data_IF_753840211306
#
_entry.id   IF_753840211306
#
_cell.length_a   1.000
_cell.length_b   1.000
_cell.length_c   1.000
_cell.angle_alpha   90.00
_cell.angle_beta   90.00
_cell.angle_gamma   90.00
#
_symmetry.space_group_name_H-M   'P 1'
#
loop_
_entity.id
_entity.type
_entity.pdbx_description
1 polymer ?
#
# COMPACT_ATOMS: atom_id res chain seq x y z
N UNK A 1 9.63 16.71 41.18
CA UNK A 1 10.27 16.15 39.87
C UNK A 1 11.92 16.70 39.75
N UNK A 2 12.84 16.80 40.69
CA UNK A 2 14.44 17.09 40.15
C UNK A 2 14.50 17.20 38.58
N UNK A 3 14.57 17.94 37.83
CA UNK A 3 14.82 17.92 36.70
C UNK A 3 16.88 17.38 36.69
N UNK A 4 17.48 16.95 36.17
CA UNK A 4 19.06 16.19 36.30
C UNK A 4 19.15 17.45 35.29
N UNK A 5 20.57 18.04 35.84
CA UNK A 5 21.48 19.59 34.93
C UNK A 5 21.38 18.48 33.66
N UNK A 6 21.42 19.50 32.04
CA UNK A 6 21.26 18.87 31.36
C UNK A 6 23.13 18.55 31.19
N UNK A 7 23.71 17.83 30.68
CA UNK A 7 25.02 16.98 30.48
C UNK A 7 25.52 17.51 28.80
N UNK A 8 26.77 16.83 28.92
CA UNK A 8 27.04 16.52 27.47
C UNK A 8 26.52 15.60 26.67
N UNK A 9 26.59 16.60 25.39
CA UNK A 9 25.40 15.63 24.30
C UNK A 9 26.36 13.92 24.22
N UNK A 10 25.70 12.78 24.60
CA UNK A 10 26.35 11.49 24.11
C UNK A 10 25.86 10.79 23.22
N UNK A 11 24.92 11.17 22.79
CA UNK A 11 24.06 10.37 21.36
C UNK A 11 23.44 11.37 20.65
N UNK A 12 22.93 11.41 19.49
CA UNK A 12 21.94 12.07 18.55
C UNK A 12 20.48 10.87 18.28
N UNK A 13 19.29 12.34 18.30
CA UNK A 13 18.53 11.44 17.78
C UNK A 13 17.85 12.42 16.22
N UNK A 14 17.27 11.95 15.27
CA UNK A 14 16.63 12.35 14.54
C UNK A 14 15.28 12.02 14.15
N UNK A 15 14.46 13.24 13.99
CA UNK A 15 12.72 12.45 13.64
C UNK A 15 12.37 13.65 12.35
N UNK A 16 11.57 13.19 11.42
CA UNK A 16 10.46 13.89 10.80
C UNK A 16 9.68 14.60 11.24
N UNK A 17 8.98 15.78 10.90
CA UNK A 17 7.32 15.88 11.26
C UNK A 17 6.44 15.73 10.19
N UNK A 18 7.08 15.31 9.08
CA UNK A 18 6.48 14.85 7.72
C UNK A 18 7.03 13.92 7.00
N UNK A 19 7.03 12.66 7.42
CA UNK A 19 8.18 11.54 6.90
C UNK A 19 7.55 10.93 5.05
N UNK A 20 6.74 11.58 4.88
CA UNK A 20 5.93 10.90 3.78
C UNK A 20 5.21 12.66 2.75
N UNK A 21 6.66 13.29 1.89
CA UNK A 21 5.93 14.67 1.06
C UNK A 21 5.61 14.10 -0.21
N UNK A 22 5.76 15.26 -1.03
CA UNK A 22 5.50 15.03 -2.44
C UNK A 22 6.33 15.70 -3.05
N UNK A 23 6.69 15.94 -4.17
CA UNK A 23 7.33 16.35 -5.11
C UNK A 23 7.51 17.91 -5.13
N UNK A 24 7.96 19.02 -4.93
CA UNK A 24 8.28 20.10 -4.88
C UNK A 24 7.58 20.62 -3.35
N UNK A 25 8.21 19.66 -2.23
CA UNK A 25 7.43 19.92 -1.21
C UNK A 25 8.94 19.36 -0.03
N UNK A 26 9.56 20.58 0.82
CA UNK A 26 10.07 19.77 1.71
C UNK A 26 10.09 18.74 2.27
N UNK A 27 10.65 17.60 3.16
CA UNK A 27 10.50 17.24 4.43
C UNK A 27 11.72 17.82 5.59
N UNK A 28 11.00 18.64 6.76
CA UNK A 28 11.49 18.97 7.70
C UNK A 28 11.76 18.14 8.84
N UNK A 29 13.10 17.83 9.15
CA UNK A 29 14.05 17.33 10.79
C UNK A 29 14.09 17.79 11.48
N UNK A 30 14.27 17.23 12.67
CA UNK A 30 14.62 17.77 13.96
C UNK A 30 15.78 16.60 14.35
N UNK A 31 16.77 17.77 14.18
CA UNK A 31 18.28 17.00 15.05
C UNK A 31 18.19 17.28 16.79
N UNK A 32 18.20 16.36 17.57
CA UNK A 32 18.67 16.57 19.15
C UNK A 32 19.53 16.04 19.73
N UNK A 33 20.34 16.05 20.73
CA UNK A 33 21.27 15.90 21.42
C UNK A 33 20.49 15.06 22.42
N UNK A 34 21.10 13.54 23.43
CA UNK A 34 20.60 13.12 24.06
C UNK A 34 21.95 13.31 25.55
N UNK A 35 21.82 13.68 26.54
CA UNK A 35 22.60 13.13 27.90
C UNK A 35 22.52 12.19 28.50
N UNK A 36 24.12 11.76 29.42
CA UNK A 36 23.28 10.60 30.17
C UNK A 36 22.35 10.41 30.67
N UNK A 37 21.06 11.39 31.01
CA UNK A 37 19.98 11.12 31.29
C UNK A 37 18.83 11.19 30.21
N UNK A 38 19.18 11.27 28.97
CA UNK A 38 18.11 11.45 27.94
C UNK A 38 17.63 12.92 28.05
N UNK A 39 18.06 13.58 28.23
CA UNK A 39 17.32 15.48 28.54
C UNK A 39 17.71 15.62 26.89
N UNK A 40 16.68 16.44 26.66
CA UNK A 40 17.11 16.10 24.79
C UNK A 40 18.37 17.68 25.05
N UNK A 41 18.90 18.25 24.36
CA UNK A 41 19.78 19.01 24.21
C UNK A 41 19.80 19.82 22.28
N UNK A 42 19.16 21.17 22.29
CA UNK A 42 19.59 21.50 21.37
C UNK A 42 20.73 21.41 20.56
N UNK A 43 20.23 20.94 19.23
CA UNK A 43 21.51 21.27 18.45
C UNK A 43 21.35 22.11 17.01
N UNK A 44 22.12 22.67 16.31
CA UNK A 44 21.92 23.86 15.51
C UNK A 44 22.14 23.20 14.31
N UNK A 45 21.35 23.70 12.73
CA UNK A 45 21.12 23.11 11.89
C UNK A 45 23.27 22.93 11.42
N UNK A 46 24.23 24.39 11.49
CA UNK A 46 25.34 24.20 11.03
C UNK A 46 26.46 23.64 11.69
N UNK A 47 25.78 23.22 12.88
CA UNK A 47 26.42 21.93 13.80
C UNK A 47 26.62 20.31 13.10
N UNK A 48 25.53 19.81 12.32
CA UNK A 48 24.82 18.80 11.84
C UNK A 48 25.13 18.52 10.27
N UNK A 49 26.09 17.63 9.66
CA UNK A 49 26.65 17.07 7.98
C UNK A 49 25.09 16.13 8.40
N UNK A 50 24.46 15.80 7.11
CA UNK A 50 23.61 15.25 6.63
C UNK A 50 24.28 15.04 5.34
N UNK A 51 23.94 13.05 5.26
CA UNK A 51 24.06 12.68 3.98
C UNK A 51 22.88 12.14 3.63
N UNK A 52 22.49 11.85 2.30
CA UNK A 52 21.59 11.22 1.97
C UNK A 52 21.56 9.58 0.96
N UNK A 53 20.62 9.31 1.35
CA UNK A 53 20.86 7.90 0.59
C UNK A 53 19.62 7.64 -0.18
N UNK A 54 19.66 7.32 -1.34
CA UNK A 54 18.44 7.23 -2.32
C UNK A 54 17.93 8.18 -2.82
N UNK A 55 17.93 9.78 -2.41
CA UNK A 55 17.76 10.38 -3.07
C UNK A 55 18.89 11.44 -3.23
N UNK A 56 18.93 12.73 -4.15
CA UNK A 56 19.22 13.86 -4.60
C UNK A 56 18.13 14.57 -3.88
N UNK A 57 18.57 15.66 -3.73
CA UNK A 57 18.10 16.97 -3.52
C UNK A 57 18.67 18.33 -2.59
N UNK A 58 18.46 19.35 -1.85
CA UNK A 58 19.39 20.66 -1.23
C UNK A 58 18.72 20.81 -0.33
N UNK A 59 19.63 21.07 0.41
CA UNK A 59 18.98 21.57 2.25
C UNK A 59 18.96 23.16 2.40
N UNK A 60 18.35 23.36 3.21
CA UNK A 60 18.12 24.84 3.81
C UNK A 60 18.20 24.70 5.26
N UNK A 61 18.43 24.56 6.10
CA UNK A 61 18.51 24.29 7.80
C UNK A 61 18.27 22.88 7.85
N UNK A 62 17.18 22.59 8.88
CA UNK A 62 16.50 20.98 8.96
C UNK A 62 15.80 20.71 7.54
N UNK A 63 15.30 21.87 6.67
CA UNK A 63 14.79 21.09 5.47
C UNK A 63 15.16 20.37 4.12
N UNK A 64 14.85 19.37 3.80
CA UNK A 64 15.24 18.82 2.68
C UNK A 64 13.92 18.98 1.50
N UNK A 65 14.96 19.24 0.02
CA UNK A 65 13.92 19.56 -1.02
C UNK A 65 14.23 17.91 -1.70
N UNK A 66 13.71 17.12 -1.94
CA UNK A 66 13.92 16.10 -2.79
C UNK A 66 13.71 16.24 -4.25
N UNK A 67 14.51 16.28 -5.06
CA UNK A 67 14.68 16.48 -6.69
C UNK A 67 13.80 14.93 -7.93
N UNK A 68 13.63 14.03 -6.91
CA UNK A 68 13.26 12.82 -7.22
C UNK A 68 11.53 12.33 -6.48
N UNK A 69 11.30 11.27 -7.03
CA UNK A 69 10.32 10.34 -6.18
C UNK A 69 11.13 9.06 -6.21
N UNK A 70 10.49 8.81 -4.54
CA UNK A 70 10.84 7.35 -4.42
C UNK A 70 11.51 7.47 -2.32
N UNK A 71 11.77 6.35 -1.89
CA UNK A 71 12.24 6.61 -0.52
C UNK A 71 13.39 6.86 -0.25
N UNK A 72 13.84 7.45 0.83
CA UNK A 72 15.09 7.97 1.31
C UNK A 72 15.73 7.78 2.28
N UNK A 73 16.76 7.94 2.65
CA UNK A 73 17.45 7.85 4.31
C UNK A 73 18.22 8.79 4.40
N UNK A 74 17.88 9.72 5.92
CA UNK A 74 18.84 10.71 5.97
C UNK A 74 19.92 10.20 6.78
N UNK A 75 20.90 10.63 7.13
CA UNK A 75 21.85 10.42 8.07
C UNK A 75 22.46 11.71 8.52
N UNK A 76 22.22 11.82 9.40
CA UNK A 76 22.77 13.33 10.59
C UNK A 76 23.90 12.78 11.20
N UNK A 77 24.82 13.51 11.64
CA UNK A 77 25.87 13.11 11.89
C UNK A 77 26.65 14.52 12.89
N UNK A 78 26.64 14.39 14.02
CA UNK A 78 27.03 15.61 15.02
C UNK A 78 28.36 15.04 15.75
N UNK A 79 29.52 16.11 15.52
CA UNK A 79 30.67 15.98 15.86
C UNK A 79 31.28 14.77 15.09
N UNK A 80 32.65 14.44 15.35
CA UNK A 80 33.24 13.11 14.84
C UNK A 80 32.65 12.11 14.65
N UNK A 81 31.71 11.27 15.21
CA UNK A 81 30.88 10.13 14.72
C UNK A 81 29.62 9.70 15.89
N UNK A 82 29.07 10.56 16.15
CA UNK A 82 27.90 10.22 16.75
C UNK A 82 26.74 10.38 15.24
N UNK A 83 26.01 9.48 15.08
CA UNK A 83 25.37 9.79 13.89
C UNK A 83 23.35 9.02 14.39
N UNK A 84 23.20 9.42 13.98
CA UNK A 84 21.46 9.20 13.74
C UNK A 84 20.91 9.09 12.05
N UNK A 85 19.63 8.41 12.08
CA UNK A 85 19.04 7.73 10.94
C UNK A 85 17.43 7.92 10.68
N UNK A 86 17.24 8.47 9.65
CA UNK A 86 15.81 8.95 10.12
C UNK A 86 15.61 8.32 8.29
N UNK A 87 14.49 7.75 8.27
CA UNK A 87 13.62 7.12 6.87
C UNK A 87 12.57 8.48 6.53
N UNK A 88 12.53 8.74 4.81
CA UNK A 88 11.52 9.60 4.60
C UNK A 88 10.87 8.76 3.09
N UNK A 89 9.78 9.56 3.01
CA UNK A 89 9.47 9.12 1.33
C UNK A 89 8.97 10.71 0.54
N UNK A 90 9.60 10.77 -1.03
CA UNK A 90 8.61 12.01 -1.63
C UNK A 90 7.70 10.80 -3.18
N UNK A 91 6.55 10.76 -3.03
CA UNK A 91 6.03 10.48 -4.19
C UNK A 91 4.69 11.25 -4.32
N UNK A 92 4.17 11.44 -5.78
CA UNK A 92 3.20 11.95 -5.90
C UNK A 92 1.66 11.71 -5.62
N UNK A 93 1.04 12.91 -5.08
CA UNK A 93 -0.68 12.56 -4.45
C UNK A 93 -1.31 11.87 -4.99
N UNK A 94 -2.10 10.91 -4.78
CA UNK A 94 -2.72 10.04 -5.69
C UNK A 94 -4.13 10.11 -5.37
N UNK A 95 -5.12 10.29 -4.19
CA UNK A 95 -6.15 10.34 -3.84
C UNK A 95 -6.28 11.52 -2.51
N UNK A 96 -7.18 12.15 -2.19
CA UNK A 96 -7.83 12.20 -0.84
C UNK A 96 -8.73 11.64 -0.57
N UNK A 97 -8.97 11.86 1.17
CA UNK A 97 -9.95 11.03 1.74
C UNK A 97 -10.08 11.76 2.81
N UNK A 98 -11.67 11.80 2.85
CA UNK A 98 -12.09 13.09 4.05
C UNK A 98 -12.38 11.99 5.70
N UNK A 99 -12.67 12.19 6.44
CA UNK A 99 -11.97 11.06 7.58
C UNK A 99 -13.68 10.98 7.68
N UNK A 100 -14.75 11.55 7.63
CA UNK A 100 -16.15 11.43 7.61
C UNK A 100 -16.39 11.92 5.89
N UNK A 101 -16.67 10.77 5.26
CA UNK A 101 -17.97 11.72 3.99
C UNK A 101 -18.83 11.98 3.88
N UNK A 102 -19.74 11.44 4.87
CA UNK A 102 -21.09 11.77 5.60
C UNK A 102 -20.77 12.86 6.91
N UNK A 103 -21.63 13.99 6.93
CA UNK A 103 -22.14 14.41 8.29
C UNK A 103 -23.50 14.96 8.10
N UNK A 104 -23.77 15.01 9.29
CA UNK A 104 -25.37 15.86 9.54
C UNK A 104 -25.18 16.67 10.93
N UNK A 105 -25.47 17.74 10.63
CA UNK A 105 -26.16 18.53 11.54
C UNK A 105 -27.40 18.50 11.93
N UNK A 106 -27.72 18.75 12.94
CA UNK A 106 -29.14 18.98 13.87
C UNK A 106 -29.77 20.13 13.21
N UNK A 107 -29.12 21.34 13.90
CA UNK A 107 -29.75 22.67 13.91
C UNK A 107 -28.44 23.45 12.73
N UNK A 108 -29.88 24.96 12.35
CA UNK A 108 -29.49 25.88 11.78
C UNK A 108 -28.27 26.50 12.78
N UNK A 109 -27.31 27.49 12.07
CA UNK A 109 -26.16 27.99 13.08
C UNK A 109 -25.16 26.59 13.48
N UNK A 110 -25.35 25.53 13.57
CA UNK A 110 -24.12 24.73 14.06
C UNK A 110 -23.14 24.30 13.03
N UNK A 111 -22.43 23.52 13.83
CA UNK A 111 -20.90 23.90 13.03
C UNK A 111 -19.92 22.20 12.76
N UNK A 112 -19.22 21.80 11.99
CA UNK A 112 -18.58 20.72 12.31
C UNK A 112 -17.47 21.00 11.26
N UNK A 113 -16.92 20.30 11.61
CA UNK A 113 -14.73 19.83 11.13
C UNK A 113 -14.34 19.25 10.76
N UNK A 114 -14.16 18.82 9.01
CA UNK A 114 -13.96 18.34 7.93
C UNK A 114 -12.48 18.58 7.80
N UNK A 115 -12.12 16.63 8.33
CA UNK A 115 -10.71 16.38 8.09
C UNK A 115 -10.47 15.65 7.13
N UNK A 116 -9.19 16.21 6.26
CA UNK A 116 -9.04 15.55 4.90
C UNK A 116 -7.30 15.06 5.45
N UNK A 117 -7.00 14.02 4.75
CA UNK A 117 -5.79 13.08 4.62
C UNK A 117 -5.88 12.92 2.90
N UNK A 118 -4.14 13.48 2.47
CA UNK A 118 -3.53 12.64 1.47
C UNK A 118 -3.18 10.97 1.16
N UNK A 119 -3.06 10.51 0.44
CA UNK A 119 -2.64 9.22 0.42
C UNK A 119 -1.51 9.22 -1.07
N UNK A 120 -0.65 9.22 -1.29
CA UNK A 120 0.09 9.18 -2.46
C UNK A 120 0.67 7.90 -2.75
N UNK A 121 0.77 7.63 -3.81
CA UNK A 121 0.85 6.33 -5.04
C UNK A 121 1.76 5.37 -4.24
N UNK A 122 2.08 5.05 -3.31
CA UNK A 122 2.29 4.38 -2.42
C UNK A 122 1.63 4.10 -1.46
N UNK A 123 0.84 4.79 -1.11
CA UNK A 123 -0.86 4.91 -0.24
C UNK A 123 0.09 4.97 1.36
N UNK A 124 1.10 5.54 0.91
CA UNK A 124 1.28 6.36 2.37
C UNK A 124 0.27 7.84 2.74
N UNK A 125 0.10 7.76 3.87
CA UNK A 125 -0.82 8.65 4.43
C UNK A 125 -0.30 9.80 5.18
N UNK A 126 -0.65 11.34 4.71
CA UNK A 126 -0.85 12.31 5.49
C UNK A 126 -1.67 13.18 5.82
N UNK A 127 -1.90 13.99 7.17
CA UNK A 127 -2.95 14.80 7.66
C UNK A 127 -2.70 16.01 6.50
N UNK A 128 -3.73 16.53 5.64
CA UNK A 128 -3.66 18.15 4.81
C UNK A 128 -4.81 18.64 4.85
N UNK A 129 -5.40 19.02 5.58
CA UNK A 129 -6.19 19.46 6.47
C UNK A 129 -6.50 21.08 6.07
N UNK A 130 -5.04 22.02 6.79
CA UNK A 130 -5.19 22.88 6.53
C UNK A 130 -4.78 23.33 5.14
N UNK A 131 -4.23 22.24 4.33
CA UNK A 131 -3.31 23.06 2.97
C UNK A 131 -4.85 22.96 1.90
N UNK A 132 -6.00 22.17 2.23
CA UNK A 132 -6.86 21.98 1.08
C UNK A 132 -7.37 22.84 0.98
N UNK A 133 -8.33 23.34 -0.38
CA UNK A 133 -9.24 24.26 -0.57
C UNK A 133 -10.97 23.52 -0.43
N UNK A 134 -11.32 24.57 0.47
CA UNK A 134 -13.14 24.04 0.57
C UNK A 134 -13.88 24.65 -0.35
N UNK A 135 -14.96 24.31 -1.15
CA UNK A 135 -15.76 24.78 -1.49
C UNK A 135 -17.24 24.35 -1.70
N UNK A 136 -17.72 24.84 -0.58
CA UNK A 136 -19.21 24.58 -0.91
C UNK A 136 -20.20 24.78 -1.87
N UNK A 137 -20.50 23.63 -2.34
CA UNK A 137 -22.08 23.62 -3.99
C UNK A 137 -22.77 24.12 -3.73
N UNK A 138 -23.74 24.45 -2.41
CA UNK A 138 -24.39 25.59 -2.52
C UNK A 138 -24.54 26.29 -0.58
N UNK A 139 -23.87 27.40 -1.34
CA UNK A 139 -23.75 28.16 -0.33
C UNK A 139 -24.79 28.62 0.80
N UNK A 140 -26.02 28.14 0.17
CA UNK A 140 -27.59 28.83 0.81
C UNK A 140 -27.72 27.75 1.91
N UNK A 141 -26.88 26.90 2.01
CA UNK A 141 -27.39 25.74 2.87
C UNK A 141 -26.22 26.13 4.07
N UNK A 142 -24.68 26.37 3.96
CA UNK A 142 -23.75 26.83 4.51
C UNK A 142 -22.53 26.78 3.77
N UNK A 143 -21.19 27.59 4.75
CA UNK A 143 -20.28 27.88 4.47
C UNK A 143 -18.78 27.44 5.27
N UNK A 144 -17.98 27.45 4.34
CA UNK A 144 -16.46 27.10 4.97
C UNK A 144 -15.83 28.45 5.54
N UNK A 145 -14.95 28.29 6.85
CA UNK A 145 -13.86 29.23 7.31
C UNK A 145 -12.47 28.36 7.84
N UNK A 146 -11.94 28.17 6.98
CA UNK A 146 -11.15 27.16 7.30
C UNK A 146 -11.79 25.59 6.79
N UNK A 147 -10.67 24.63 7.83
CA UNK A 147 -11.82 23.43 7.79
C UNK A 147 -13.11 23.15 8.06
N UNK A 148 -13.88 24.14 9.15
CA UNK A 148 -15.30 24.47 9.70
C UNK A 148 -16.31 24.68 8.63
N UNK A 149 -17.10 24.21 8.77
CA UNK A 149 -18.58 23.80 8.46
C UNK A 149 -19.66 24.52 8.88
N UNK A 150 -19.58 25.83 8.91
CA UNK A 150 -21.39 26.56 9.68
C UNK A 150 -22.76 26.23 8.62
N UNK A 151 -23.60 25.33 8.91
CA UNK A 151 -25.18 25.41 8.68
C UNK A 151 -25.89 26.68 8.86
N UNK A 152 -25.90 27.15 7.13
CA UNK A 152 -26.62 28.66 7.02
C UNK A 152 -28.41 28.24 6.99
N UNK A 153 -28.70 27.06 6.65
CA UNK A 153 -30.10 26.63 5.94
C UNK A 153 -30.53 25.38 6.52
N UNK A 154 -31.46 24.45 6.57
CA UNK A 154 -32.47 23.26 6.33
C UNK A 154 -32.17 22.65 4.76
N UNK A 155 -31.40 21.69 4.70
CA UNK A 155 -30.84 21.27 3.25
C UNK A 155 -30.02 20.32 3.42
N UNK A 156 -29.53 20.06 2.18
CA UNK A 156 -27.96 19.70 1.77
C UNK A 156 -27.61 19.74 1.04
N UNK A 157 -26.27 19.42 1.17
CA UNK A 157 -24.94 20.19 0.06
C UNK A 157 -23.44 19.43 0.08
N UNK A 158 -22.52 19.55 -0.92
CA UNK A 158 -21.74 18.82 -0.39
C UNK A 158 -20.45 19.76 -0.31
N UNK A 159 -19.45 19.27 0.27
CA UNK A 159 -17.78 20.56 0.27
C UNK A 159 -17.12 20.05 -0.33
N UNK A 160 -16.89 20.41 -1.82
CA UNK A 160 -15.35 19.90 -2.43
C UNK A 160 -14.00 20.52 -1.60
N UNK A 161 -13.35 19.38 -1.78
CA UNK A 161 -11.96 19.33 -0.78
C UNK A 161 -11.01 19.05 -1.41
N UNK A 162 -10.43 19.72 -2.35
CA UNK A 162 -9.02 20.18 -3.29
C UNK A 162 -7.69 19.94 -3.01
N UNK A 163 -6.85 19.03 -2.90
CA UNK A 163 -5.30 19.78 -3.34
C UNK A 163 -4.51 18.44 -3.98
N UNK A 164 -3.91 19.17 -4.52
CA UNK A 164 -2.35 18.58 -4.90
C UNK A 164 -3.14 17.62 -6.21
N UNK A 165 -3.62 18.37 -6.90
CA UNK A 165 -4.50 18.42 -8.34
C UNK A 165 -5.83 17.07 -7.84
N UNK A 166 -6.51 16.60 -6.72
CA UNK A 166 -7.04 15.65 -6.70
C UNK A 166 -7.91 16.46 -5.88
N UNK A 167 -9.40 15.90 -5.71
CA UNK A 167 -10.74 16.13 -5.26
C UNK A 167 -11.22 14.86 -4.29
N UNK A 168 -11.67 15.32 -3.09
CA UNK A 168 -12.58 14.38 -2.50
C UNK A 168 -14.07 15.40 -2.00
N UNK A 169 -15.09 14.90 -1.55
CA UNK A 169 -16.27 14.96 -1.34
C UNK A 169 -16.93 14.76 0.12
N UNK A 170 -17.24 15.99 0.91
CA UNK A 170 -18.32 15.63 2.40
C UNK A 170 -19.39 16.08 1.61
N UNK A 171 -20.62 15.21 2.02
CA UNK A 171 -22.09 15.49 1.91
C UNK A 171 -21.94 15.90 3.54
N UNK A 172 -22.57 17.23 3.79
CA UNK A 172 -23.63 17.67 5.19
C UNK A 172 -24.64 17.64 4.73
N UNK A 173 -25.61 17.27 5.64
CA UNK A 173 -27.45 17.49 5.46
C UNK A 173 -27.60 18.01 6.93
N UNK A 174 -28.49 18.97 6.57
CA UNK A 174 -28.71 20.12 8.11
C UNK A 174 -30.64 19.65 8.11
N UNK A 175 -30.40 19.83 9.40
CA UNK A 175 -31.94 19.32 9.90
C UNK A 175 -32.67 18.41 9.59
N UNK A 176 -31.78 17.26 9.15
CA UNK A 176 -32.34 15.75 8.89
C UNK A 176 -33.03 15.92 7.55
N UNK A 177 -32.75 16.38 6.77
CA UNK A 177 -32.90 17.06 5.19
C UNK A 177 -32.39 15.46 4.13
N UNK A 178 -32.76 15.23 3.21
CA UNK A 178 -32.97 13.98 1.95
C UNK A 178 -31.46 14.75 1.63
N UNK A 179 -30.43 13.20 1.62
CA UNK A 179 -28.77 13.56 1.08
C UNK A 179 -28.65 14.10 -0.02
N UNK A 180 -28.22 14.79 -0.49
CA UNK A 180 -28.24 14.89 -2.24
C UNK A 180 -26.77 14.17 -2.25
N UNK A 181 -26.05 13.50 -3.56
CA UNK A 181 -25.25 12.84 -4.14
C UNK A 181 -24.36 13.61 -4.33
N UNK A 182 -22.66 13.89 -3.42
CA UNK A 182 -21.44 14.23 -4.16
C UNK A 182 -21.09 13.39 -5.30
N UNK A 183 -20.42 14.47 -6.30
CA UNK A 183 -19.28 13.26 -7.55
C UNK A 183 -18.40 12.36 -6.61
N UNK A 184 -18.20 11.72 -7.47
CA UNK A 184 -16.84 10.80 -7.15
C UNK A 184 -15.16 11.31 -6.91
N UNK A 185 -15.24 11.31 -5.98
CA UNK A 185 -13.25 11.54 -5.68
C UNK A 185 -12.54 10.84 -6.76
N UNK A 186 -11.47 12.21 -7.03
CA UNK A 186 -10.59 11.77 -8.10
C UNK A 186 -9.31 10.84 -7.56
N UNK A 187 -8.85 9.67 -8.26
CA UNK A 187 -7.38 8.97 -7.85
C UNK A 187 -6.57 8.95 -9.26
N UNK A 188 -5.15 8.80 -9.07
CA UNK A 188 -4.29 8.28 -9.82
C UNK A 188 -4.03 6.78 -9.84
N UNK A 189 -3.86 6.81 -11.20
CA UNK A 189 -3.64 5.38 -11.46
C UNK A 189 -2.25 4.64 -10.74
N UNK A 190 -1.83 3.49 -10.25
CA UNK A 190 -0.94 2.68 -9.74
C UNK A 190 0.23 2.97 -10.50
N UNK A 191 1.20 3.39 -10.73
CA UNK A 191 2.21 3.48 -11.44
C UNK A 191 3.03 2.38 -12.52
N UNK A 192 3.13 0.88 -11.50
CA UNK A 192 3.35 0.19 -11.19
C UNK A 192 2.34 -0.90 -12.24
N UNK A 193 1.32 -0.22 -12.36
CA UNK A 193 -0.16 -0.86 -12.98
C UNK A 193 0.26 -0.72 -14.80
N UNK A 194 0.62 -1.43 -16.03
CA UNK A 194 0.56 -1.03 -17.02
C UNK A 194 0.57 -2.12 -17.70
N UNK A 195 0.70 -2.39 -19.08
CA UNK A 195 0.17 -2.95 -19.89
C UNK A 195 1.30 -4.13 -20.13
N UNK A 196 1.06 -5.51 -20.12
CA UNK A 196 2.63 -6.52 -20.04
C UNK A 196 2.13 -7.35 -21.07
N UNK A 197 3.24 -7.15 -21.99
CA UNK A 197 2.99 -8.11 -23.53
C UNK A 197 4.78 -8.60 -23.10
N UNK A 198 4.64 -10.07 -23.32
CA UNK A 198 6.22 -10.50 -23.31
C UNK A 198 6.83 -10.01 -24.52
N UNK A 199 8.11 -9.63 -24.24
CA UNK A 199 8.82 -9.29 -25.69
C UNK A 199 10.32 -9.96 -25.34
N UNK A 200 11.13 -10.15 -25.93
CA UNK A 200 12.40 -10.39 -25.94
C UNK A 200 13.55 -9.84 -25.37
N UNK A 201 13.23 -9.15 -24.29
CA UNK A 201 14.08 -8.04 -23.91
C UNK A 201 14.83 -8.38 -22.22
N UNK A 202 14.94 -9.86 -22.05
CA UNK A 202 15.68 -9.96 -21.33
C UNK A 202 14.81 -10.05 -19.69
N UNK A 203 13.72 -9.94 -19.27
CA UNK A 203 12.65 -9.64 -18.59
C UNK A 203 11.96 -10.86 -18.55
N UNK A 204 12.18 -11.17 -17.11
CA UNK A 204 11.38 -12.06 -16.72
C UNK A 204 9.76 -12.49 -16.14
N UNK A 205 8.88 -13.20 -16.77
CA UNK A 205 7.66 -13.13 -17.37
C UNK A 205 6.99 -13.98 -15.91
N UNK A 206 5.96 -13.49 -14.93
CA UNK A 206 5.33 -14.02 -14.34
C UNK A 206 3.70 -14.07 -14.85
N UNK A 207 3.14 -15.22 -14.94
CA UNK A 207 1.56 -14.82 -14.27
C UNK A 207 0.88 -15.83 -12.85
N UNK A 208 0.59 -15.07 -12.53
CA UNK A 208 -1.00 -16.02 -11.07
C UNK A 208 -2.25 -15.60 -11.09
N UNK A 209 -2.02 -16.62 -11.06
CA UNK A 209 -4.14 -17.25 -11.13
C UNK A 209 -4.67 -17.02 -9.89
N UNK A 210 -5.85 -16.92 -9.72
CA UNK A 210 -6.52 -17.36 -8.37
C UNK A 210 -7.19 -18.87 -8.43
N UNK A 211 -7.80 -19.03 -7.13
CA UNK A 211 -7.88 -20.92 -7.39
C UNK A 211 -8.86 -20.92 -8.48
N UNK A 212 -8.32 -22.63 -8.99
CA UNK A 212 -8.97 -22.78 -10.09
C UNK A 212 -9.45 -24.23 -10.00
N UNK A 213 -9.86 -24.71 -8.69
CA UNK A 213 -10.16 -26.09 -7.84
C UNK A 213 -11.72 -25.37 -7.32
N UNK A 214 -12.87 -26.35 -7.76
CA UNK A 214 -14.02 -26.20 -7.11
C UNK A 214 -13.79 -26.43 -5.66
N UNK A 215 -14.10 -25.96 -4.42
CA UNK A 215 -14.34 -26.32 -3.30
C UNK A 215 -15.31 -26.32 -2.68
N UNK A 216 -16.45 -25.67 -3.31
CA UNK A 216 -17.65 -25.94 -2.59
C UNK A 216 -18.33 -26.84 -2.45
N UNK A 217 -20.02 -26.90 -1.78
CA UNK A 217 -21.06 -27.90 -2.20
C UNK A 217 -22.11 -27.76 -2.98
N UNK A 218 -22.19 -26.94 -4.09
CA UNK A 218 -23.04 -27.15 -5.08
C UNK A 218 -22.15 -28.05 -6.25
N UNK A 219 -23.16 -28.59 -7.61
CA UNK A 219 -22.74 -29.77 -8.09
C UNK A 219 -22.18 -29.14 -9.91
N UNK A 220 -20.97 -29.50 -10.00
CA UNK A 220 -20.58 -28.57 -11.26
C UNK A 220 -21.02 -29.54 -12.40
N UNK A 221 -21.15 -29.21 -13.70
CA UNK A 221 -21.11 -29.97 -14.46
C UNK A 221 -19.52 -30.33 -14.91
N UNK A 222 -19.05 -31.49 -15.21
CA UNK A 222 -17.47 -31.70 -15.59
C UNK A 222 -16.85 -31.52 -16.94
N UNK A 223 -18.04 -31.45 -17.86
CA UNK A 223 -17.49 -30.63 -19.03
C UNK A 223 -17.49 -28.99 -19.16
N UNK A 224 -18.35 -28.09 -18.59
CA UNK A 224 -18.22 -27.00 -17.72
C UNK A 224 -16.92 -26.93 -16.76
N UNK A 225 -16.52 -27.47 -16.07
CA UNK A 225 -15.68 -27.27 -15.13
C UNK A 225 -14.33 -27.78 -15.86
N UNK A 226 -14.24 -28.71 -16.52
CA UNK A 226 -12.97 -28.73 -17.57
C UNK A 226 -12.81 -27.69 -18.67
N UNK A 227 -13.86 -26.80 -19.00
CA UNK A 227 -14.05 -26.37 -20.26
C UNK A 227 -13.18 -24.59 -19.62
N UNK A 228 -14.12 -24.24 -18.32
CA UNK A 228 -13.55 -23.63 -17.76
C UNK A 228 -12.24 -23.46 -16.94
N UNK A 229 -11.94 -23.93 -16.68
CA UNK A 229 -10.37 -24.48 -16.19
C UNK A 229 -9.35 -24.45 -17.17
N UNK A 230 -9.64 -24.94 -18.32
CA UNK A 230 -8.52 -24.87 -19.31
C UNK A 230 -8.37 -23.99 -20.02
N UNK A 231 -9.62 -23.03 -20.16
CA UNK A 231 -9.68 -21.56 -20.57
C UNK A 231 -8.43 -20.61 -19.69
N UNK A 232 -8.76 -20.70 -18.22
CA UNK A 232 -7.79 -19.49 -17.40
C UNK A 232 -6.74 -20.48 -17.67
N UNK A 233 -6.51 -21.72 -17.50
CA UNK A 233 -4.72 -22.55 -17.92
C UNK A 233 -4.45 -22.11 -19.10
N UNK A 234 -5.23 -22.13 -19.54
CA UNK A 234 -4.23 -21.47 -21.17
C UNK A 234 -4.06 -19.87 -21.77
N UNK A 235 -4.66 -19.17 -20.58
CA UNK A 235 -4.25 -17.48 -20.46
C UNK A 235 -3.14 -17.31 -19.66
N UNK A 236 -3.55 -17.98 -18.77
CA UNK A 236 -2.18 -18.20 -17.75
C UNK A 236 -0.90 -18.66 -18.14
N UNK A 237 -0.53 -19.46 -18.88
CA UNK A 237 0.12 -20.07 -19.46
C UNK A 237 1.03 -19.44 -20.91
N UNK A 238 0.33 -18.62 -21.34
CA UNK A 238 0.47 -17.45 -22.66
C UNK A 238 0.85 -16.23 -21.96
N UNK A 239 2.24 -16.66 -22.67
CA UNK A 239 3.15 -15.70 -22.87
C UNK A 239 3.90 -15.08 -21.01
N UNK A 240 4.09 -16.26 -20.13
CA UNK A 240 4.68 -16.69 -19.24
C UNK A 240 6.36 -17.36 -19.50
N UNK A 241 7.09 -17.12 -18.27
CA UNK A 241 8.08 -17.70 -18.34
C UNK A 241 7.66 -18.87 -17.11
N UNK A 242 7.18 -18.54 -16.04
CA UNK A 242 6.62 -18.84 -15.21
C UNK A 242 4.81 -18.56 -14.70
N UNK A 243 4.39 -19.67 -14.70
CA UNK A 243 3.17 -19.81 -13.66
C UNK A 243 2.69 -19.73 -12.60
N UNK A 244 2.26 -19.00 -11.58
CA UNK A 244 2.10 -19.65 -10.59
C UNK A 244 0.39 -19.86 -10.34
N UNK A 245 -0.16 -20.60 -9.54
CA UNK A 245 -1.24 -21.20 -9.62
C UNK A 245 -1.31 -21.31 -7.80
N UNK A 246 -1.97 -19.79 -7.44
CA UNK A 246 -2.14 -19.36 -6.06
C UNK A 246 -2.57 -19.84 -4.84
N UNK A 247 -4.13 -20.66 -5.78
CA UNK A 247 -5.27 -21.21 -4.46
C UNK A 247 -5.01 -22.59 -4.80
N UNK A 248 -6.21 -23.35 -4.71
CA UNK A 248 -6.56 -24.84 -4.78
C UNK A 248 -6.69 -24.82 -6.23
N UNK A 249 -5.44 -25.81 -6.48
CA UNK A 249 -5.24 -26.48 -7.83
C UNK A 249 -5.42 -28.05 -7.88
N UNK A 250 -5.83 -28.34 -9.03
CA UNK A 250 -5.93 -29.99 -9.45
C UNK A 250 -5.01 -30.21 -10.92
N UNK A 251 -4.68 -29.19 -11.14
CA UNK A 251 -3.51 -29.10 -12.21
C UNK A 251 -2.13 -30.19 -11.79
N UNK A 252 -2.29 -31.27 -12.90
CA UNK A 252 -1.34 -32.00 -12.02
C UNK A 252 0.10 -32.11 -13.14
N UNK A 253 0.09 -31.98 -14.14
CA UNK A 253 0.75 -31.22 -15.67
C UNK A 253 0.64 -29.59 -15.99
N UNK A 254 1.42 -29.01 -15.01
CA UNK A 254 1.77 -27.77 -15.69
C UNK A 254 1.97 -27.66 -17.49
N UNK A 255 1.93 -26.58 -17.99
CA UNK A 255 2.40 -26.73 -19.53
C UNK A 255 3.48 -26.19 -19.72
N UNK A 256 3.71 -24.92 -18.80
CA UNK A 256 5.15 -24.13 -18.81
C UNK A 256 5.72 -24.62 -17.87
N UNK A 257 7.46 -24.69 -18.27
CA UNK A 257 8.10 -25.79 -17.39
C UNK A 257 8.49 -24.52 -16.28
N UNK A 258 8.74 -25.16 -15.46
CA UNK A 258 8.66 -24.91 -13.66
C UNK A 258 7.83 -23.98 -13.27
N UNK A 259 6.69 -23.76 -13.58
CA UNK A 259 4.84 -23.45 -13.16
C UNK A 259 5.23 -24.12 -11.26
N UNK A 260 4.89 -22.99 -10.42
CA UNK A 260 4.79 -23.05 -9.12
C UNK A 260 3.32 -23.42 -8.79
N UNK A 261 2.85 -24.19 -8.24
CA UNK A 261 1.37 -24.95 -8.31
C UNK A 261 1.72 -25.03 -6.38
N UNK A 262 -0.08 -23.69 -5.60
CA UNK A 262 -0.18 -23.82 -4.11
C UNK A 262 -1.18 -25.19 -3.90
N UNK A 263 -0.23 -25.56 -3.00
CA UNK A 263 -0.82 -26.82 -2.26
C UNK A 263 -0.96 -26.87 -0.95
N UNK A 264 -1.36 -26.15 -0.25
CA UNK A 264 -1.80 -25.41 0.70
C UNK A 264 -0.32 -25.95 2.08
N UNK A 265 0.72 -25.61 1.70
CA UNK A 265 2.59 -24.93 2.31
C UNK A 265 3.06 -24.02 1.78
N UNK A 266 4.14 -23.78 2.53
CA UNK A 266 5.03 -23.11 1.97
C UNK A 266 5.54 -23.53 0.85
N UNK A 267 6.22 -22.59 0.00
CA UNK A 267 6.91 -22.80 -1.12
C UNK A 267 7.29 -21.77 -1.34
N UNK A 268 9.16 -21.63 -1.57
CA UNK A 268 9.87 -20.62 -2.51
C UNK A 268 10.52 -20.68 -3.77
N UNK A 269 10.13 -19.59 -4.46
CA UNK A 269 11.06 -19.19 -6.09
C UNK A 269 11.94 -17.96 -6.10
N UNK A 270 12.87 -18.53 -6.37
CA UNK A 270 14.51 -17.00 -6.41
C UNK A 270 14.39 -17.37 -8.09
N UNK A 271 14.08 -16.41 -8.57
CA UNK A 271 13.86 -16.33 -10.05
C UNK A 271 14.06 -14.72 -10.10
N UNK A 272 15.65 -14.38 -11.05
CA UNK A 272 15.53 -13.07 -12.28
C UNK A 272 14.86 -11.87 -11.67
N UNK A 273 15.45 -11.52 -10.36
CA UNK A 273 15.20 -10.40 -9.86
C UNK A 273 13.92 -10.52 -8.51
N UNK A 274 13.14 -11.80 -8.77
CA UNK A 274 12.22 -11.81 -8.24
C UNK A 274 12.07 -12.79 -6.96
N UNK A 275 11.45 -12.52 -5.94
CA UNK A 275 11.11 -13.78 -5.04
C UNK A 275 9.99 -13.70 -4.54
N UNK A 276 9.13 -14.96 -4.94
CA UNK A 276 7.70 -15.61 -4.91
C UNK A 276 7.79 -16.52 -3.89
N UNK A 277 7.14 -16.22 -2.60
CA UNK A 277 6.58 -17.00 -1.88
C UNK A 277 4.82 -17.44 -1.51
N UNK A 278 4.76 -18.87 -1.97
CA UNK A 278 3.33 -19.22 -1.44
C UNK A 278 3.38 -19.44 0.07
N UNK A 279 2.56 -18.68 0.82
CA UNK A 279 2.03 -18.87 2.27
C UNK A 279 0.71 -19.71 2.63
N UNK A 280 0.65 -20.78 3.47
CA UNK A 280 -0.42 -21.18 3.75
C UNK A 280 -1.18 -20.45 4.69
N UNK A 281 -2.04 -19.45 4.51
CA UNK A 281 -2.56 -18.15 5.70
C UNK A 281 -4.25 -18.72 5.58
N UNK A 282 -4.87 -19.85 5.46
CA UNK A 282 -6.32 -20.13 5.80
C UNK A 282 -6.60 -19.40 7.09
N UNK A 283 -6.51 -19.51 7.84
CA UNK A 283 -6.33 -19.37 9.95
C UNK A 283 -5.35 -18.23 10.01
N UNK A 284 -4.68 -17.70 8.93
CA UNK A 284 -3.63 -17.39 9.36
C UNK A 284 -2.25 -17.53 9.44
N UNK A 285 -1.05 -17.05 9.34
CA UNK A 285 0.20 -18.16 9.47
C UNK A 285 0.51 -18.74 10.81
N UNK A 286 0.51 -18.06 11.37
CA UNK A 286 0.91 -18.75 13.20
C UNK A 286 0.25 -19.76 13.35
N UNK A 287 -1.32 -20.32 13.14
CA UNK A 287 -2.06 -21.00 12.93
C UNK A 287 -1.90 -22.09 12.07
N UNK A 288 -1.36 -21.85 10.77
CA UNK A 288 -1.45 -22.89 10.03
C UNK A 288 0.15 -23.75 9.96
N UNK A 289 1.22 -22.74 9.72
CA UNK A 289 2.40 -23.34 9.97
C UNK A 289 3.40 -22.11 10.40
N UNK A 290 3.53 -21.56 11.64
CA UNK A 290 4.14 -20.74 12.14
C UNK A 290 5.59 -20.60 12.05
N UNK A 291 6.48 -21.79 11.19
CA UNK A 291 7.64 -21.75 10.92
C UNK A 291 7.78 -21.07 9.54
N UNK A 292 6.65 -20.87 8.77
CA UNK A 292 7.07 -19.88 7.63
C UNK A 292 7.35 -18.46 7.99
N UNK A 293 7.23 -18.03 9.12
CA UNK A 293 7.51 -16.61 9.24
C UNK A 293 9.51 -16.56 9.01
N UNK A 294 10.08 -17.58 9.57
CA UNK A 294 11.16 -17.81 9.75
C UNK A 294 11.96 -18.12 8.18
N UNK A 295 11.09 -19.32 7.34
CA UNK A 295 11.30 -19.43 6.51
C UNK A 295 11.63 -18.21 5.29
N UNK A 296 10.52 -17.77 5.22
CA UNK A 296 10.44 -17.11 4.21
C UNK A 296 11.47 -14.96 3.80
N UNK A 297 11.61 -15.02 5.73
CA UNK A 297 12.59 -13.88 5.99
C UNK A 297 13.79 -14.42 5.90
N UNK A 298 14.31 -15.97 5.77
CA UNK A 298 15.74 -16.24 5.72
C UNK A 298 15.76 -16.28 4.09
N UNK A 299 14.97 -16.86 3.38
CA UNK A 299 15.01 -16.96 1.73
C UNK A 299 14.66 -16.33 1.22
N UNK A 300 14.11 -14.54 1.07
CA UNK A 300 14.34 -13.63 1.01
C UNK A 300 15.41 -12.97 0.86
N UNK A 301 16.11 -13.26 2.14
CA UNK A 301 17.43 -12.62 2.52
C UNK A 301 18.49 -12.74 1.76
N UNK A 302 18.29 -14.63 1.59
CA UNK A 302 19.28 -14.92 0.81
C UNK A 302 19.41 -14.83 -0.69
N UNK A 303 17.87 -14.66 -1.36
CA UNK A 303 17.74 -14.25 -2.87
C UNK A 303 18.25 -13.21 -2.90
N UNK A 304 18.29 -11.91 -1.88
CA UNK A 304 18.46 -10.77 -2.14
C UNK A 304 17.53 -9.54 -3.33
N UNK A 305 16.78 -10.16 -3.70
CA UNK A 305 15.92 -9.86 -5.07
C UNK A 305 14.97 -8.19 -4.49
N UNK A 306 15.14 -7.44 -5.76
CA UNK A 306 14.23 -5.83 -5.18
C UNK A 306 12.56 -6.29 -5.39
N UNK A 307 12.39 -7.54 -5.77
CA UNK A 307 10.57 -7.53 -5.81
C UNK A 307 10.92 -8.60 -5.39
N UNK A 308 9.62 -8.30 -4.22
CA UNK A 308 8.67 -9.90 -3.43
C UNK A 308 7.75 -10.08 -3.73
N UNK A 309 6.89 -11.09 -4.26
CA UNK A 309 5.83 -11.40 -4.68
C UNK A 309 5.26 -12.43 -3.37
N UNK A 310 4.50 -12.17 -2.12
CA UNK A 310 3.65 -13.00 -1.61
C UNK A 310 2.30 -13.46 -2.08
N UNK A 311 2.29 -15.17 -2.35
CA UNK A 311 0.89 -15.46 -2.78
C UNK A 311 0.22 -16.21 -1.63
N UNK A 312 -0.93 -15.96 -1.27
CA UNK A 312 -1.69 -16.62 -0.22
C UNK A 312 -3.17 -16.60 0.12
N UNK A 313 -3.54 -17.41 0.64
CA UNK A 313 -5.06 -17.49 0.30
C UNK A 313 -5.91 -16.33 1.25
N UNK A 314 -5.39 -15.74 2.11
CA UNK A 314 -5.69 -14.76 2.56
C UNK A 314 -4.70 -13.29 3.10
N UNK A 315 -5.52 -12.58 2.54
CA UNK A 315 -4.69 -10.74 2.83
C UNK A 315 -4.72 -10.70 4.80
N UNK A 316 -3.70 -10.25 5.16
CA UNK A 316 -3.42 -9.90 6.73
C UNK A 316 -4.06 -9.32 6.99
N UNK A 317 -5.18 -8.56 6.63
CA UNK A 317 -6.39 -7.76 7.14
C UNK A 317 -7.93 -8.92 7.35
N UNK A 318 -7.71 -10.27 6.65
CA UNK A 318 -8.25 -10.88 6.83
C UNK A 318 -8.45 -12.09 7.98
N UNK A 319 -7.04 -12.20 8.38
CA UNK A 319 -6.42 -13.21 9.40
C UNK A 319 -7.89 -13.03 10.40
N UNK A 320 -7.90 -13.82 11.47
CA UNK A 320 -8.95 -14.15 12.52
C UNK A 320 -8.22 -13.37 13.95
N UNK A 321 -6.73 -13.52 13.59
CA UNK A 321 -5.63 -12.47 14.45
C UNK A 321 -5.36 -11.14 14.15
N UNK A 322 -6.11 -10.34 14.53
CA UNK A 322 -5.77 -8.71 14.08
C UNK A 322 -4.53 -8.52 14.26
N UNK A 323 -3.86 -8.95 15.70
CA UNK A 323 -2.42 -8.82 15.92
C UNK A 323 -1.16 -9.69 14.94
N UNK A 324 -1.20 -10.76 14.32
CA UNK A 324 -1.14 -11.13 13.93
C UNK A 324 -0.47 -10.93 12.30
N UNK A 325 -2.04 -10.03 11.83
CA UNK A 325 -2.47 -9.14 10.54
C UNK A 325 -1.42 -7.91 10.59
N UNK A 326 -1.32 -7.38 11.93
CA UNK A 326 -0.59 -6.46 12.07
C UNK A 326 0.91 -6.60 12.25
N UNK A 327 1.30 -7.99 12.67
CA UNK A 327 2.60 -8.41 12.71
C UNK A 327 3.38 -8.64 11.52
N UNK A 328 2.56 -9.58 10.36
CA UNK A 328 2.75 -9.47 9.30
C UNK A 328 3.15 -8.25 8.40
N UNK A 329 1.80 -7.01 8.55
CA UNK A 329 2.10 -5.65 7.96
C UNK A 329 3.69 -4.97 7.98
N UNK A 330 4.15 -5.40 9.65
CA UNK A 330 5.18 -4.99 9.91
C UNK A 330 6.09 -5.38 9.53
N UNK A 331 6.52 -6.65 8.63
CA UNK A 331 7.75 -7.61 8.03
C UNK A 331 7.49 -6.85 6.68
N UNK A 332 5.70 -6.65 6.59
CA UNK A 332 6.02 -6.05 4.84
C UNK A 332 6.71 -4.37 4.50
N UNK A 333 6.06 -4.01 5.40
CA UNK A 333 7.01 -2.33 5.79
C UNK A 333 8.41 -2.49 6.01
N UNK A 334 8.94 -3.49 6.43
CA UNK A 334 10.04 -3.62 6.56
C UNK A 334 10.89 -3.63 5.24
N UNK A 335 10.25 -5.12 4.26
CA UNK A 335 10.74 -4.56 2.92
C UNK A 335 10.72 -3.49 2.30
N UNK A 336 10.17 -3.01 2.51
CA UNK A 336 9.22 -1.51 1.58
C UNK A 336 10.40 -0.43 2.42
N UNK A 337 10.92 -0.75 3.11
CA UNK A 337 11.80 0.31 3.95
C UNK A 337 13.06 0.20 3.49
N UNK A 338 13.36 -1.09 3.12
CA UNK A 338 14.16 -1.06 3.05
C UNK A 338 14.50 -1.52 1.01
N UNK A 339 13.67 -0.44 0.35
CA UNK A 339 13.59 -0.40 -0.76
C UNK A 339 13.36 -1.28 -1.86
N UNK A 340 12.54 -1.95 -1.19
CA UNK A 340 11.77 -3.44 -1.82
C UNK A 340 10.69 -2.95 -2.83
N UNK A 341 9.89 -3.57 -3.61
CA UNK A 341 9.34 -3.58 -3.95
C UNK A 341 8.34 -4.69 -3.62
N UNK A 342 7.12 -4.18 -2.98
CA UNK A 342 6.25 -5.98 -2.02
C UNK A 342 4.98 -6.06 -3.21
N UNK A 343 4.22 -7.30 -2.76
CA UNK A 343 3.34 -7.42 -3.43
C UNK A 343 2.32 -8.68 -2.56
N UNK A 344 0.92 -8.72 -2.55
CA UNK A 344 0.65 -9.37 -1.41
C UNK A 344 -0.59 -9.73 -2.33
N UNK A 345 -0.49 -11.10 -3.13
CA UNK A 345 -1.60 -11.30 -4.02
C UNK A 345 -2.20 -12.49 -3.09
N UNK A 346 -3.26 -12.41 -2.92
CA UNK A 346 -4.54 -12.95 -2.23
C UNK A 346 -5.82 -13.94 -3.00
N UNK A 347 -5.49 -14.96 -3.21
CA UNK A 347 -6.44 -16.34 -3.82
C UNK A 347 -7.77 -16.47 -3.44
N UNK A 348 -8.55 -15.52 -3.13
CA UNK A 348 -9.84 -16.25 -2.71
C UNK A 348 -11.02 -15.32 -2.84
N UNK A 349 -12.26 -15.52 -2.84
CA UNK A 349 -13.31 -15.10 -3.21
C UNK A 349 -14.25 -14.48 -4.49
N UNK A 350 -15.02 -13.82 -4.49
CA UNK A 350 -15.77 -13.86 -5.99
C UNK A 350 -15.16 -12.27 -6.45
N UNK A 351 -14.63 -11.33 -6.08
CA UNK A 351 -14.24 -9.97 -6.44
C UNK A 351 -12.91 -9.49 -6.31
N UNK A 352 -12.44 -9.42 -7.76
CA UNK A 352 -11.18 -8.47 -8.18
C UNK A 352 -11.15 -7.44 -7.01
N UNK A 353 -9.88 -6.90 -6.42
CA UNK A 353 -9.67 -5.41 -6.17
C UNK A 353 -7.95 -5.56 -6.11
N UNK A 354 -7.61 -4.28 -5.90
CA UNK A 354 -6.31 -3.58 -5.44
C UNK A 354 -6.43 -2.66 -4.72
N UNK A 355 -5.33 -2.30 -4.35
CA UNK A 355 -4.77 -1.02 -3.23
C UNK A 355 -3.85 -1.27 -2.81
N UNK A 356 -2.87 -0.03 -2.84
CA UNK A 356 -1.46 -0.07 -2.43
C UNK A 356 -1.66 0.82 -0.67
N UNK A 357 -0.80 0.36 0.08
CA UNK A 357 -0.88 0.66 0.79
C UNK A 357 0.05 0.70 1.89
N UNK A 358 1.29 1.75 2.55
CA UNK A 358 2.33 1.81 3.21
C UNK A 358 3.34 1.06 2.01
N UNK A 359 3.57 1.59 1.24
CA UNK A 359 4.37 0.83 -0.01
C UNK A 359 4.00 -0.45 -0.39
N UNK A 360 2.89 -1.14 0.16
CA UNK A 360 2.57 -3.13 -0.52
C UNK A 360 1.61 -2.65 -1.24
N UNK A 361 1.69 -3.68 -2.60
CA UNK A 361 0.39 -3.20 -3.73
C UNK A 361 -0.19 -4.96 -2.76
N UNK A 362 -1.40 -4.63 -2.40
CA UNK A 362 -2.44 -5.73 -1.96
C UNK A 362 -3.27 -6.21 -3.02
N UNK A 363 -3.52 -7.27 -3.68
CA UNK A 363 -4.46 -7.59 -4.83
C UNK A 363 -4.93 -8.60 -4.64
N UNK A 364 -6.28 -8.81 -4.63
CA UNK A 364 -7.18 -9.80 -4.41
C UNK A 364 -7.57 -11.03 -6.54
N UNK A 365 -7.13 -11.92 -6.43
CA UNK A 365 -8.22 -12.44 -7.45
C UNK A 365 -9.01 -13.44 -7.16
N UNK A 366 -10.10 -13.32 -7.57
CA UNK A 366 -10.79 -14.12 -7.20
C UNK A 366 -11.03 -15.48 -7.79
N UNK A 367 -12.12 -16.50 -7.05
CA UNK A 367 -12.03 -17.80 -7.27
C UNK A 367 -12.24 -18.20 -8.86
N UNK A 368 -12.23 -18.88 -9.34
CA UNK A 368 -13.23 -19.12 -10.58
C UNK A 368 -14.55 -20.15 -10.26
N UNK A 369 -14.64 -20.78 -9.25
CA UNK A 369 -15.96 -21.06 -8.72
C UNK A 369 -16.37 -20.32 -7.51
N UNK A 370 -17.52 -20.17 -8.01
CA UNK A 370 -18.85 -19.53 -6.73
C UNK A 370 -18.75 -20.78 -6.12
N UNK A 371 -19.36 -20.26 -4.34
CA UNK A 371 -20.03 -21.61 -3.42
C UNK A 371 -21.46 -22.38 -4.02
N UNK A 372 -22.25 -22.03 -4.56
CA UNK A 372 -23.19 -22.64 -5.29
C UNK A 372 -22.70 -23.42 -6.69
N UNK A 373 -21.53 -23.40 -7.03
CA UNK A 373 -21.31 -24.17 -8.33
C UNK A 373 -21.35 -23.33 -9.81
N UNK A 374 -21.75 -22.36 -9.46
CA UNK A 374 -21.44 -21.59 -11.18
C UNK A 374 -20.04 -20.69 -11.12
N UNK A 375 -19.50 -20.60 -12.55
CA UNK A 375 -18.45 -20.35 -12.76
C UNK A 375 -18.41 -18.83 -12.44
N UNK A 376 -17.27 -18.14 -11.68
CA UNK A 376 -17.07 -16.57 -11.65
C UNK A 376 -16.65 -16.40 -12.96
N UNK A 377 -17.59 -15.01 -13.28
CA UNK A 377 -17.64 -14.35 -14.60
C UNK A 377 -16.70 -13.43 -14.50
N UNK A 378 -16.39 -13.31 -13.14
CA UNK A 378 -14.96 -11.87 -13.21
C UNK A 378 -13.60 -12.59 -12.77
N UNK A 379 -13.09 -13.34 -13.65
CA UNK A 379 -11.89 -14.17 -13.23
C UNK A 379 -10.62 -13.30 -13.47
N UNK A 380 -9.64 -12.67 -12.77
CA UNK A 380 -8.81 -12.18 -13.35
C UNK A 380 -7.82 -12.80 -13.11
N UNK A 381 -6.29 -12.80 -13.77
CA UNK A 381 -5.33 -12.97 -13.41
C UNK A 381 -4.19 -12.17 -13.41
N UNK A 382 -2.92 -11.33 -12.73
CA UNK A 382 -1.84 -10.87 -13.06
C UNK A 382 -0.73 -11.52 -13.87
N UNK A 383 -0.20 -10.41 -15.17
CA UNK A 383 0.86 -10.75 -15.35
C UNK A 383 1.80 -9.44 -14.94
N UNK A 384 3.20 -10.36 -14.67
CA UNK A 384 4.22 -9.15 -14.61
C UNK A 384 5.12 -9.35 -15.08
N UNK A 385 6.10 -8.47 -15.40
CA UNK A 385 7.49 -7.66 -16.31
C UNK A 385 7.96 -7.69 -15.01
N UNK A 386 9.05 -8.67 -14.89
CA UNK A 386 10.39 -8.29 -13.55
C UNK A 386 11.73 -7.96 -14.59
N UNK A 387 12.71 -7.05 -14.38
CA UNK A 387 13.65 -6.63 -15.28
C UNK A 387 14.50 -5.50 -14.06
N UNK A 388 15.83 -5.54 -14.61
CA UNK A 388 16.51 -4.81 -13.63
C UNK A 388 16.21 -3.11 -13.97
N UNK A 389 15.55 -2.68 -14.77
CA UNK A 389 14.39 -1.35 -14.69
C UNK A 389 13.03 -1.62 -13.72
N UNK A 390 12.82 -2.50 -13.22
CA UNK A 390 11.62 -2.31 -12.20
C UNK A 390 11.17 -3.74 -12.78
N UNK A 391 9.51 -3.21 -11.58
CA UNK A 391 8.30 -4.45 -12.01
C UNK A 391 7.45 -3.30 -12.39
N UNK A 392 6.59 -4.03 -13.32
CA UNK A 392 5.40 -3.69 -13.76
C UNK A 392 4.49 -5.01 -13.81
N UNK A 393 3.17 -4.52 -13.65
CA UNK A 393 2.08 -5.16 -13.46
C UNK A 393 0.77 -5.18 -14.22
N UNK A 394 -0.07 -6.27 -15.17
CA UNK A 394 -1.14 -6.13 -15.78
C UNK A 394 -2.02 -6.79 -14.87
N UNK A 395 -3.11 -6.60 -14.30
CA UNK A 395 -4.23 -7.13 -13.57
C UNK A 395 -5.27 -7.63 -15.33
N UNK A 396 -5.47 -8.70 -15.78
CA UNK A 396 -5.75 -9.29 -16.82
C UNK A 396 -7.41 -10.23 -16.79
N UNK A 397 -8.31 -9.70 -16.73
CA UNK A 397 -9.82 -10.34 -17.21
C UNK A 397 -10.01 -11.73 -18.55
N UNK A 398 -10.41 -12.85 -17.67
CA UNK A 398 -10.24 -14.16 -18.29
C UNK A 398 -11.37 -14.84 -18.68
#
# INVERSE_FOLDING_TARGET
FQTAPKGEIKEIGISTVNEHTQPGKTTEFTVYGLDEYKNRIYIAPEDVKFDVVGMEGTWSGFEFLPSGTGAYSVVATYGDNMTAVANATCYPTARLKATYPDVSIKNVGGTTKIYVSAYDTEGFGRAVTNDVTYTVANPAIGTMNGNTFTAKAKGSTYVKCSWAGQDTYVTVTVGGAAKTTAPASTSAADPLQQTVTKQNDGAFYLNITGELKYTGTGKVDANTYNAQRSRVRAAADSGADVTVYGGPCDITTPTVQDSLTWNGSYRFMNRDGASVVLLAASQGIRKTDPSQYGRFTQDIAAAGNDTIIFVTDKTPSDYPSAAEGDYFRAILNKYVQEGKTVFVVSCSGNAYWASTKDGVRYINLPDLWRADGTANKNVYMLKFRIADDGVTYQPVKV
#
